data_IF_568152820803
#
_entry.id   IF_568152820803
#
_cell.length_a   1.000
_cell.length_b   1.000
_cell.length_c   1.000
_cell.angle_alpha   90.00
_cell.angle_beta   90.00
_cell.angle_gamma   90.00
#
_symmetry.space_group_name_H-M   'P 1'
#
loop_
_entity.id
_entity.type
_entity.pdbx_description
1 polymer ?
#
# COMPACT_ATOMS: atom_id res chain seq x y z
N UNK A 1 8.05 -45.77 -33.87
CA UNK A 1 9.10 -45.74 -33.04
C UNK A 1 8.37 -43.85 -32.56
N UNK A 2 7.64 -44.10 -31.85
CA UNK A 2 7.25 -42.63 -31.57
C UNK A 2 8.05 -41.72 -30.36
N UNK A 3 9.00 -41.48 -31.10
CA UNK A 3 10.45 -40.95 -30.22
C UNK A 3 9.72 -40.08 -28.93
N UNK A 4 10.71 -40.69 -27.73
CA UNK A 4 10.49 -40.25 -26.52
C UNK A 4 10.46 -38.59 -26.41
N UNK A 5 11.02 -38.24 -27.06
CA UNK A 5 11.36 -36.71 -27.22
C UNK A 5 10.10 -35.47 -26.82
N UNK A 6 9.26 -36.15 -27.25
CA UNK A 6 8.27 -35.28 -27.50
C UNK A 6 7.19 -35.13 -26.40
N UNK A 7 7.53 -36.10 -25.07
CA UNK A 7 6.93 -36.35 -23.66
C UNK A 7 6.94 -35.07 -23.13
N UNK A 8 8.81 -34.67 -23.68
CA UNK A 8 9.72 -33.76 -22.34
C UNK A 8 9.39 -32.64 -22.52
N UNK A 9 8.75 -31.86 -23.99
CA UNK A 9 8.21 -30.85 -24.69
C UNK A 9 6.88 -30.30 -23.83
N UNK A 10 5.94 -31.43 -23.39
CA UNK A 10 4.63 -31.16 -23.09
C UNK A 10 4.89 -30.99 -21.50
N UNK A 11 5.94 -30.32 -20.49
CA UNK A 11 5.94 -30.33 -19.07
C UNK A 11 6.98 -29.29 -19.04
N UNK A 12 6.69 -28.43 -20.30
CA UNK A 12 7.59 -26.98 -20.01
C UNK A 12 6.46 -25.64 -20.58
N UNK A 13 5.28 -26.06 -21.10
CA UNK A 13 4.22 -25.37 -21.99
C UNK A 13 3.44 -25.12 -20.73
N UNK A 14 3.63 -25.08 -19.42
CA UNK A 14 2.91 -24.12 -17.91
C UNK A 14 3.38 -22.87 -18.24
N UNK A 15 3.53 -22.43 -18.48
CA UNK A 15 3.33 -20.72 -18.52
C UNK A 15 2.30 -20.49 -17.64
N UNK A 16 2.88 -20.36 -16.50
CA UNK A 16 1.99 -19.60 -14.98
C UNK A 16 1.67 -18.31 -15.77
N UNK A 17 1.16 -18.03 -16.44
CA UNK A 17 1.18 -16.31 -16.42
C UNK A 17 0.56 -15.72 -15.88
N UNK A 18 1.47 -15.31 -14.68
CA UNK A 18 1.12 -14.78 -13.09
C UNK A 18 -0.08 -13.44 -13.75
N UNK A 19 -0.98 -13.13 -13.32
CA UNK A 19 -2.03 -12.23 -13.39
C UNK A 19 -1.10 -11.00 -13.24
N UNK A 20 -1.07 -9.70 -14.04
CA UNK A 20 -0.70 -8.65 -13.92
C UNK A 20 -1.16 -8.09 -12.64
N UNK A 21 -0.14 -7.28 -11.64
CA UNK A 21 -0.26 -6.76 -10.81
C UNK A 21 -1.62 -5.77 -11.01
N UNK A 22 -2.53 -5.77 -10.45
CA UNK A 22 -3.68 -4.80 -10.19
C UNK A 22 -3.16 -3.64 -9.84
N UNK A 23 -3.39 -2.42 -10.45
CA UNK A 23 -3.14 -0.88 -10.15
C UNK A 23 -3.44 -0.91 -8.91
N UNK A 24 -2.74 -0.32 -7.63
CA UNK A 24 -2.65 0.42 -6.91
C UNK A 24 -3.86 1.41 -6.86
N UNK A 25 -4.77 1.12 -6.08
CA UNK A 25 -5.50 2.20 -5.20
C UNK A 25 -5.48 3.34 -4.70
N UNK A 26 -6.12 4.37 -4.89
CA UNK A 26 -5.37 5.76 -4.50
C UNK A 26 -5.36 5.64 -2.95
N UNK A 27 -6.47 4.88 -2.33
CA UNK A 27 -6.50 5.05 -0.60
C UNK A 27 -5.46 3.78 -0.51
N UNK A 28 -4.67 2.74 -0.92
CA UNK A 28 -3.55 2.08 -0.65
C UNK A 28 -2.66 3.00 -0.29
N UNK A 29 -2.33 3.78 -1.58
CA UNK A 29 -1.38 4.91 -1.59
C UNK A 29 -1.40 5.58 -0.22
N UNK A 30 -2.33 6.57 -0.14
CA UNK A 30 -2.49 6.78 1.35
C UNK A 30 -2.52 6.31 2.40
N UNK A 31 -3.05 4.88 2.49
CA UNK A 31 -2.46 3.86 3.93
C UNK A 31 -1.01 4.21 3.90
N UNK A 32 -0.10 3.77 2.67
CA UNK A 32 1.01 3.47 2.54
C UNK A 32 1.61 4.56 3.17
N UNK A 33 1.62 5.69 2.42
CA UNK A 33 2.42 6.56 3.07
C UNK A 33 1.96 6.63 4.47
N UNK A 34 0.71 6.91 5.45
CA UNK A 34 0.87 6.71 6.69
C UNK A 34 1.32 5.93 7.30
N UNK A 35 1.31 4.88 6.79
CA UNK A 35 2.52 3.47 7.39
C UNK A 35 3.54 3.89 7.70
N UNK A 36 4.39 4.15 6.06
CA UNK A 36 5.63 4.34 6.31
C UNK A 36 6.12 5.59 7.21
N UNK A 37 5.63 6.81 7.29
CA UNK A 37 5.64 8.03 8.08
C UNK A 37 5.78 6.70 10.01
N UNK A 38 4.75 6.33 9.99
CA UNK A 38 5.07 5.72 11.38
C UNK A 38 6.06 4.46 11.58
N UNK A 39 6.41 4.09 10.63
CA UNK A 39 7.67 3.20 10.88
C UNK A 39 8.67 3.56 11.19
N UNK A 40 9.05 5.03 11.17
CA UNK A 40 10.19 5.99 11.85
C UNK A 40 10.74 5.88 12.43
N UNK A 41 11.52 5.79 13.35
CA UNK A 41 11.75 5.54 14.75
C UNK A 41 11.55 6.90 15.61
N UNK A 42 11.52 8.14 14.90
CA UNK A 42 11.35 9.02 15.77
C UNK A 42 9.73 9.63 16.48
N UNK A 43 8.85 8.72 15.60
CA UNK A 43 7.53 8.75 15.76
C UNK A 43 7.16 8.33 17.00
N UNK A 44 6.81 9.22 17.99
CA UNK A 44 6.19 8.40 19.09
C UNK A 44 4.92 8.11 19.46
N UNK A 45 4.35 8.26 18.32
CA UNK A 45 2.76 8.38 18.51
C UNK A 45 1.91 7.79 17.13
N UNK A 46 1.27 6.69 17.11
CA UNK A 46 0.51 6.79 15.97
C UNK A 46 -0.04 8.01 14.87
N UNK A 47 0.09 7.93 13.95
CA UNK A 47 -0.51 8.96 12.72
C UNK A 47 -1.46 8.18 12.10
N UNK A 48 -2.57 8.68 11.93
CA UNK A 48 -3.58 8.44 11.12
C UNK A 48 -4.53 9.11 10.12
N UNK A 49 -4.24 9.08 8.74
CA UNK A 49 -5.03 10.15 8.06
C UNK A 49 -6.41 10.67 8.51
N UNK A 50 -5.98 12.24 8.55
CA UNK A 50 -7.13 13.03 8.66
C UNK A 50 -8.31 13.46 7.71
N UNK A 51 -6.97 13.67 6.27
CA UNK A 51 -8.37 13.95 4.61
C UNK A 51 -7.43 14.26 4.15
N UNK A 52 -7.43 14.13 2.77
CA UNK A 52 -6.69 13.91 1.69
C UNK A 52 -7.50 14.81 0.76
N UNK A 53 -6.60 14.88 -0.27
CA UNK A 53 -7.16 15.84 -1.29
C UNK A 53 -7.95 14.81 -2.51
N UNK A 54 -8.62 15.36 -3.18
CA UNK A 54 -10.01 13.81 -3.83
C UNK A 54 -9.07 13.27 -4.65
N UNK A 55 -9.33 11.74 -4.94
CA UNK A 55 -8.76 11.13 -6.12
C UNK A 55 -8.32 11.98 -7.47
N UNK A 56 -6.99 11.83 -7.89
CA UNK A 56 -7.17 12.45 -8.94
C UNK A 56 -7.15 11.22 -10.23
N UNK A 57 -7.60 12.03 -11.45
CA UNK A 57 -8.00 11.40 -12.78
C UNK A 57 -7.30 9.81 -13.08
N UNK A 58 -8.88 9.06 -13.54
CA UNK A 58 -8.35 7.88 -13.85
C UNK A 58 -6.90 7.16 -14.70
N UNK A 59 -6.68 8.65 -15.51
CA UNK A 59 -5.49 8.31 -16.39
C UNK A 59 -4.20 8.28 -15.59
N UNK A 60 -4.60 9.04 -14.46
CA UNK A 60 -3.25 9.21 -13.52
C UNK A 60 -2.20 8.23 -13.13
N UNK A 61 -1.59 7.46 -13.63
CA UNK A 61 -0.67 6.46 -12.83
C UNK A 61 -0.17 6.99 -11.21
N UNK A 62 -0.76 6.53 -10.50
CA UNK A 62 -0.34 6.55 -8.75
C UNK A 62 0.83 5.93 -8.73
N UNK A 63 1.32 4.93 -9.29
CA UNK A 63 2.47 4.57 -8.85
C UNK A 63 3.89 5.22 -9.70
N UNK A 64 3.04 6.42 -10.14
CA UNK A 64 4.38 7.69 -11.01
C UNK A 64 4.35 8.96 -10.00
N UNK A 65 3.29 8.93 -9.55
CA UNK A 65 2.93 10.07 -8.52
C UNK A 65 4.08 10.47 -7.88
N UNK A 66 4.78 11.56 -7.43
CA UNK A 66 5.96 11.74 -6.71
C UNK A 66 5.60 12.39 -5.67
N UNK A 67 4.09 13.23 -5.54
CA UNK A 67 4.01 13.81 -4.50
C UNK A 67 2.13 14.08 -4.05
N UNK A 68 1.53 14.00 -2.98
CA UNK A 68 0.39 13.55 -2.80
C UNK A 68 -0.23 14.67 -1.59
N UNK A 69 -0.58 15.47 -1.97
CA UNK A 69 -1.73 15.73 -0.28
C UNK A 69 -2.41 15.69 0.17
N UNK A 70 -1.91 15.41 1.73
CA UNK A 70 -3.18 14.96 2.45
C UNK A 70 -2.51 15.32 3.68
N UNK A 71 -3.50 15.17 4.69
CA UNK A 71 -3.34 15.70 6.04
C UNK A 71 -3.13 14.16 7.19
N UNK A 72 -2.50 14.36 8.01
CA UNK A 72 -2.78 13.18 9.19
C UNK A 72 -2.89 13.93 10.13
N UNK A 73 -3.11 12.84 11.32
CA UNK A 73 -2.95 13.49 12.84
C UNK A 73 -2.69 12.45 13.88
N UNK A 74 -2.02 13.08 14.89
CA UNK A 74 -1.31 12.22 16.05
C UNK A 74 -2.83 11.84 16.86
N UNK A 75 -2.22 10.26 17.18
CA UNK A 75 -3.59 9.75 18.03
C UNK A 75 -3.07 9.28 19.50
N UNK A 76 -3.78 8.78 19.99
CA UNK A 76 -3.52 8.57 21.25
C UNK A 76 -2.74 7.02 21.72
N UNK A 77 -2.66 6.55 20.46
CA UNK A 77 -2.02 5.42 20.31
C UNK A 77 -0.37 5.63 20.49
N UNK A 78 0.13 4.87 21.29
CA UNK A 78 1.57 4.47 21.27
C UNK A 78 1.92 3.41 20.07
N UNK A 79 3.88 3.71 20.02
CA UNK A 79 4.12 2.98 18.08
C UNK A 79 4.01 1.30 18.51
N UNK A 80 3.53 0.86 19.44
CA UNK A 80 2.74 -0.56 19.39
C UNK A 80 1.68 -0.97 18.76
N UNK A 81 0.90 0.14 18.59
CA UNK A 81 -0.57 -0.11 17.26
C UNK A 81 -0.71 0.17 15.97
N UNK A 82 1.30 0.16 15.84
CA UNK A 82 0.93 -0.09 13.84
C UNK A 82 0.07 -0.86 13.25
N UNK A 83 -0.36 -1.71 13.67
CA UNK A 83 -1.21 -2.98 12.74
C UNK A 83 -2.52 -2.35 12.21
N UNK A 84 -2.65 -0.99 12.96
CA UNK A 84 -4.31 -0.67 12.75
C UNK A 84 -4.40 0.70 13.46
N UNK A 85 -3.80 1.81 12.68
CA UNK A 85 -4.04 2.73 12.98
C UNK A 85 -5.68 3.30 13.19
N UNK A 86 -6.23 2.44 12.47
CA UNK A 86 -8.16 3.47 12.43
C UNK A 86 -8.50 2.68 13.59
N UNK A 87 -8.38 2.07 14.40
CA UNK A 87 -9.10 1.46 15.91
C UNK A 87 -8.15 2.70 17.17
N UNK A 88 -7.49 3.72 16.75
CA UNK A 88 -7.46 4.57 17.42
C UNK A 88 -7.52 6.17 17.61
N UNK A 89 -8.11 6.61 18.51
CA UNK A 89 -8.89 7.89 18.74
C UNK A 89 -7.98 9.30 18.34
N UNK A 90 -7.97 10.34 17.36
CA UNK A 90 -7.29 11.45 17.30
C UNK A 90 -6.86 12.15 18.60
N UNK A 91 -5.56 12.32 19.20
CA UNK A 91 -5.00 13.13 20.41
C UNK A 91 -5.91 14.56 20.41
N UNK A 92 -5.99 14.65 21.15
CA UNK A 92 -6.37 16.14 21.17
C UNK A 92 -5.79 17.22 21.52
N UNK A 93 -5.81 17.95 20.70
CA UNK A 93 -4.90 19.00 19.80
C UNK A 93 -3.62 18.19 19.32
N UNK A 94 -3.29 16.99 18.93
CA UNK A 94 -2.74 16.59 17.96
C UNK A 94 -2.10 17.06 16.89
N UNK A 95 -0.84 17.11 16.56
CA UNK A 95 0.19 17.93 15.89
C UNK A 95 0.08 17.14 14.28
#
# INVERSE_FOLDING_TARGET
MLSSWLLVLGVLGGTWALPAPAPLAYTQVLAQAVESYNLQPEVQNIYRLLSADPEPAPDVDLSNLRVLNFSMMETECGPSARGNPDDCAFKENGV
#
